data_IF_972611585235
#
_entry.id   IF_972611585235
#
_cell.length_a   1.000
_cell.length_b   1.000
_cell.length_c   1.000
_cell.angle_alpha   90.00
_cell.angle_beta   90.00
_cell.angle_gamma   90.00
#
_symmetry.space_group_name_H-M   'P 1'
#
loop_
_entity.id
_entity.type
_entity.pdbx_description
1 polymer ?
#
# COMPACT_ATOMS: atom_id res chain seq x y z
N UNK A 1 -12.60 14.65 1.67
CA UNK A 1 -11.48 14.58 2.65
C UNK A 1 -11.22 16.07 2.63
N UNK A 2 -10.80 16.43 3.93
CA UNK A 2 -10.35 17.62 4.55
C UNK A 2 -8.85 17.56 4.66
N UNK A 3 -8.17 19.11 5.09
CA UNK A 3 -6.76 18.77 5.76
C UNK A 3 -6.39 18.17 6.78
N UNK A 4 -7.96 18.11 8.02
CA UNK A 4 -7.69 17.84 9.50
C UNK A 4 -7.44 16.04 9.14
N UNK A 5 -8.13 15.69 8.14
CA UNK A 5 -8.41 14.09 7.84
C UNK A 5 -6.24 13.32 7.70
N UNK A 6 -5.47 14.54 6.87
CA UNK A 6 -4.02 14.15 6.81
C UNK A 6 -3.82 13.81 8.41
N UNK A 7 -2.85 12.78 8.10
CA UNK A 7 -1.29 12.08 9.09
C UNK A 7 -0.50 13.00 9.28
N UNK A 8 -0.31 13.73 10.28
CA UNK A 8 0.77 14.62 10.16
C UNK A 8 0.71 16.18 9.44
N UNK A 9 1.46 16.49 9.05
CA UNK A 9 1.75 17.77 7.65
C UNK A 9 0.92 19.34 7.83
N UNK A 10 0.47 19.13 8.94
CA UNK A 10 0.22 20.74 9.58
C UNK A 10 0.34 21.73 9.04
N UNK A 11 2.05 21.71 9.10
CA UNK A 11 2.29 23.28 8.70
C UNK A 11 2.23 23.19 7.03
N UNK A 12 2.25 22.23 6.72
CA UNK A 12 2.00 22.01 4.96
C UNK A 12 0.88 22.67 4.40
N UNK A 13 0.10 21.73 5.41
CA UNK A 13 -1.53 22.11 5.61
C UNK A 13 -2.21 23.73 5.50
N UNK A 14 -1.39 24.04 7.20
CA UNK A 14 -2.02 25.35 7.34
C UNK A 14 -1.07 26.82 5.98
N UNK A 15 -0.10 26.27 5.49
CA UNK A 15 0.91 26.64 3.92
C UNK A 15 -0.39 27.15 3.01
N UNK A 16 -0.38 25.62 2.58
CA UNK A 16 -1.47 25.54 1.24
C UNK A 16 -3.05 26.49 1.23
N UNK A 17 -3.37 26.12 2.50
CA UNK A 17 -4.55 26.71 2.98
C UNK A 17 -4.43 28.40 2.41
N UNK A 18 -3.14 29.15 3.27
CA UNK A 18 -3.42 30.49 3.25
C UNK A 18 -3.19 30.88 1.99
N UNK A 19 -2.32 30.00 1.16
CA UNK A 19 -2.02 30.87 -0.23
C UNK A 19 -2.95 30.51 -1.29
N UNK A 20 -3.95 29.54 -0.93
CA UNK A 20 -5.38 29.47 -1.70
C UNK A 20 -6.77 30.61 -0.98
N UNK A 21 -6.20 30.93 0.01
CA UNK A 21 -7.04 32.11 0.73
C UNK A 21 -6.87 33.89 0.63
N UNK A 22 -5.75 33.70 0.37
CA UNK A 22 -4.74 34.87 -0.34
C UNK A 22 -5.25 35.05 -1.87
N UNK A 23 -5.85 33.87 -2.49
CA UNK A 23 -5.00 34.08 -4.19
C UNK A 23 -3.80 34.09 -4.75
N UNK A 24 -3.37 33.59 -3.82
CA UNK A 24 -1.91 32.95 -4.25
C UNK A 24 -0.58 32.08 -4.67
N UNK A 25 -2.04 31.01 -4.56
CA UNK A 25 -1.63 29.88 -5.19
C UNK A 25 -1.34 29.89 -6.38
N UNK A 26 -0.34 29.13 -7.05
CA UNK A 26 0.08 29.32 -7.96
C UNK A 26 -0.48 27.90 -9.01
N UNK A 27 -0.52 28.25 -10.24
CA UNK A 27 -1.17 27.92 -11.45
C UNK A 27 -0.64 26.12 -11.68
N UNK A 28 0.60 26.31 -11.05
CA UNK A 28 1.14 25.18 -11.30
C UNK A 28 2.44 24.66 -10.07
N UNK A 29 1.10 23.54 -8.59
CA UNK A 29 2.47 22.80 -8.35
C UNK A 29 2.79 21.51 -7.67
N UNK A 30 4.35 21.44 -7.10
CA UNK A 30 4.44 19.81 -7.60
C UNK A 30 5.03 19.52 -5.41
N UNK A 31 4.15 18.61 -5.35
CA UNK A 31 4.48 17.92 -4.07
C UNK A 31 5.34 16.63 -3.95
N UNK A 32 6.66 17.46 -3.32
CA UNK A 32 7.69 16.15 -3.57
C UNK A 32 7.73 15.91 -2.30
N UNK A 33 8.72 14.50 -2.22
CA UNK A 33 9.09 13.74 -0.73
C UNK A 33 8.69 12.42 -1.02
N UNK A 34 8.94 11.36 0.35
CA UNK A 34 9.23 10.41 0.36
C UNK A 34 7.99 9.49 -0.01
N UNK A 35 7.67 8.45 -0.19
CA UNK A 35 6.40 7.55 -0.31
C UNK A 35 5.71 7.57 0.92
N UNK A 36 4.40 7.69 1.35
CA UNK A 36 3.57 7.52 2.31
C UNK A 36 3.89 8.22 3.80
N UNK A 37 4.69 10.24 2.76
CA UNK A 37 4.14 11.16 3.72
C UNK A 37 2.65 12.14 3.91
N UNK A 38 2.32 11.61 3.02
CA UNK A 38 0.67 12.50 2.50
C UNK A 38 0.70 13.10 1.15
N UNK A 39 1.14 13.32 0.73
CA UNK A 39 1.65 14.17 -0.77
C UNK A 39 0.38 14.24 -1.48
N UNK A 40 0.05 12.90 -1.69
CA UNK A 40 -1.70 12.68 -2.84
C UNK A 40 -2.43 13.10 -1.25
N UNK A 41 -2.54 12.57 -0.08
CA UNK A 41 -3.65 13.62 0.56
C UNK A 41 -3.53 15.00 0.75
N UNK A 42 -2.75 15.65 0.50
CA UNK A 42 -2.40 17.11 0.75
C UNK A 42 -2.89 17.65 -0.44
N UNK A 43 -2.90 16.90 -1.79
CA UNK A 43 -3.40 17.36 -3.09
C UNK A 43 -4.61 16.99 -2.85
N UNK A 44 -5.13 15.81 -2.44
CA UNK A 44 -6.72 15.74 -2.65
C UNK A 44 -7.30 16.45 -2.14
N UNK A 45 -6.92 16.89 -0.61
CA UNK A 45 -7.45 18.17 0.39
C UNK A 45 -7.41 19.29 -0.27
N UNK A 46 -6.38 19.88 -0.47
CA UNK A 46 -6.65 21.37 -1.19
C UNK A 46 -7.11 21.37 -2.73
N UNK A 47 -7.54 20.50 -3.39
CA UNK A 47 -8.31 20.29 -4.25
C UNK A 47 -10.26 20.38 -4.37
N UNK A 48 -10.44 19.88 -2.69
CA UNK A 48 -11.68 19.20 -2.31
C UNK A 48 -11.68 20.99 -1.33
N UNK A 49 -10.71 21.91 -1.22
CA UNK A 49 -10.95 22.99 -0.56
C UNK A 49 -11.52 23.82 -1.13
N UNK A 50 -10.40 23.94 -2.80
CA UNK A 50 -10.79 25.04 -3.74
C UNK A 50 -11.82 24.80 -4.83
N UNK A 51 -12.61 23.40 -4.92
CA UNK A 51 -13.77 22.76 -5.49
C UNK A 51 -14.90 23.32 -4.44
N UNK A 52 -14.64 23.43 -3.41
CA UNK A 52 -15.74 23.32 -2.25
C UNK A 52 -16.52 24.84 -2.57
N UNK A 53 -15.82 25.97 -2.90
CA UNK A 53 -15.83 27.53 -3.20
C UNK A 53 -15.32 28.03 -2.36
N UNK A 54 -14.16 27.31 -1.22
CA UNK A 54 -14.07 28.48 -0.04
C UNK A 54 -13.04 29.57 -0.71
N UNK A 55 -12.33 29.23 -1.67
CA UNK A 55 -11.32 30.47 -2.24
C UNK A 55 -12.20 31.63 -2.78
N UNK A 56 -13.50 31.54 -2.96
CA UNK A 56 -14.05 32.68 -4.18
C UNK A 56 -16.17 32.54 -3.18
N UNK A 57 -15.82 32.16 -2.19
CA UNK A 57 -17.34 32.71 -1.26
C UNK A 57 -18.42 32.24 -1.76
N UNK A 58 -18.51 31.28 -3.34
CA UNK A 58 -19.76 31.16 -3.82
C UNK A 58 -19.96 29.64 -3.25
N UNK A 59 -20.76 29.30 -2.48
CA UNK A 59 -20.74 28.25 -1.82
C UNK A 59 -21.61 27.14 -2.97
N UNK A 60 -20.65 25.98 -3.30
CA UNK A 60 -20.99 25.14 -4.58
C UNK A 60 -21.93 24.00 -4.17
N UNK A 61 -22.94 23.76 -4.71
CA UNK A 61 -24.27 22.79 -4.17
C UNK A 61 -24.20 21.84 -4.51
N UNK A 62 -22.63 20.99 -4.82
CA UNK A 62 -22.03 19.70 -4.77
C UNK A 62 -20.85 19.89 -3.90
N UNK A 63 -20.94 19.45 -2.92
CA UNK A 63 -20.00 19.21 -2.13
C UNK A 63 -19.18 17.92 -2.45
N UNK A 64 -18.07 18.32 -2.90
CA UNK A 64 -16.97 17.39 -3.80
C UNK A 64 -16.85 16.07 -2.44
N UNK A 65 -17.34 14.64 -2.53
CA UNK A 65 -17.40 13.71 -1.65
C UNK A 65 -16.53 12.69 -2.46
N UNK A 66 -15.29 12.78 -1.44
CA UNK A 66 -14.32 11.23 -2.29
C UNK A 66 -13.29 12.12 -3.63
N UNK A 67 -13.44 11.70 -4.50
CA UNK A 67 -12.54 11.99 -5.85
C UNK A 67 -13.48 12.10 -7.23
N UNK A 68 -14.82 12.60 -6.84
CA UNK A 68 -16.29 12.54 -7.88
C UNK A 68 -16.34 13.79 -7.81
N UNK A 69 -15.97 14.94 -8.52
CA UNK A 69 -15.81 15.67 -8.96
C UNK A 69 -16.14 16.16 -10.62
N UNK A 70 -16.71 16.87 -11.26
CA UNK A 70 -16.55 17.19 -12.79
C UNK A 70 -15.43 17.81 -13.37
N UNK A 71 -15.05 18.66 -11.99
CA UNK A 71 -14.11 19.06 -12.60
C UNK A 71 -12.57 18.98 -11.47
N UNK A 72 -12.66 18.06 -11.37
CA UNK A 72 -11.32 17.04 -10.89
C UNK A 72 -11.35 16.61 -11.55
N UNK A 73 -9.96 16.07 -12.13
CA UNK A 73 -9.17 15.14 -13.34
C UNK A 73 -8.00 14.35 -12.58
N UNK A 74 -8.04 12.97 -12.35
CA UNK A 74 -6.83 12.46 -12.05
C UNK A 74 -6.29 12.12 -13.55
N UNK A 75 -4.59 12.14 -13.55
CA UNK A 75 -3.45 11.57 -14.22
C UNK A 75 -3.07 10.52 -13.10
N UNK A 76 -2.44 9.80 -13.76
CA UNK A 76 -1.68 8.94 -13.51
C UNK A 76 -1.01 7.71 -14.22
N UNK A 77 -0.03 6.55 -14.05
CA UNK A 77 0.60 6.07 -14.68
C UNK A 77 -0.46 4.74 -15.69
N UNK A 78 -0.18 4.49 -16.70
CA UNK A 78 -1.14 3.41 -17.53
C UNK A 78 -0.08 2.59 -17.87
N UNK A 79 -0.80 1.16 -18.30
CA UNK A 79 -0.39 -0.23 -18.88
C UNK A 79 -1.37 -0.59 -20.25
N UNK A 80 -0.07 -0.83 -21.36
CA UNK A 80 -1.29 -0.75 -22.71
C UNK A 80 -1.51 -2.53 -22.46
N UNK A 81 -2.98 -2.77 -22.50
CA UNK A 81 -2.91 -4.40 -22.36
C UNK A 81 -3.19 -4.65 -23.39
N UNK A 82 -3.00 -5.93 -23.45
CA UNK A 82 -2.89 -6.88 -25.00
C UNK A 82 -3.84 -6.91 -25.91
N UNK A 83 -5.24 -6.56 -25.75
CA UNK A 83 -6.41 -6.39 -25.86
C UNK A 83 -6.11 -5.11 -27.00
N UNK A 84 -5.24 -3.95 -26.63
CA UNK A 84 -5.20 -2.86 -27.28
C UNK A 84 -4.84 -2.74 -29.02
N UNK A 85 -5.05 -2.44 -29.98
CA UNK A 85 -4.33 -2.47 -31.01
C UNK A 85 -2.47 -1.49 -30.90
N UNK A 86 -1.60 -1.92 -31.83
CA UNK A 86 -0.87 -1.01 -31.58
C UNK A 86 -0.30 0.34 -31.66
N UNK A 87 -1.50 1.50 -32.10
CA UNK A 87 -1.43 2.36 -32.24
C UNK A 87 -2.31 3.37 -31.39
N UNK A 88 -2.83 1.98 -30.02
CA UNK A 88 -3.76 2.64 -28.95
C UNK A 88 -3.14 3.59 -27.89
N UNK A 89 -2.69 4.89 -27.41
CA UNK A 89 -2.27 5.25 -26.47
C UNK A 89 -3.39 5.55 -24.93
N UNK A 90 -2.85 4.16 -24.15
CA UNK A 90 -4.03 4.15 -23.00
C UNK A 90 -3.57 5.62 -22.02
N UNK A 91 -5.38 6.21 -21.73
CA UNK A 91 -5.27 7.11 -20.75
C UNK A 91 -5.87 6.63 -19.11
N UNK A 92 -5.69 7.37 -18.39
CA UNK A 92 -6.19 6.97 -17.06
C UNK A 92 -7.46 6.78 -17.16
N UNK A 93 -8.16 7.58 -17.96
CA UNK A 93 -10.16 6.62 -18.13
C UNK A 93 -10.08 5.67 -18.50
N UNK A 94 -9.25 4.51 -18.75
CA UNK A 94 -9.31 3.16 -19.11
C UNK A 94 -9.16 2.62 -17.49
N UNK A 95 -8.88 2.69 -17.07
CA UNK A 95 -8.35 2.53 -15.46
C UNK A 95 -9.14 3.37 -14.03
N UNK A 96 -10.08 4.18 -14.36
CA UNK A 96 -10.70 4.95 -13.48
C UNK A 96 -11.38 3.79 -12.14
N UNK A 97 -12.05 2.60 -12.81
CA UNK A 97 -12.50 1.81 -12.15
C UNK A 97 -11.59 1.19 -10.59
N UNK A 98 -10.52 1.12 -11.42
CA UNK A 98 -9.25 0.40 -10.46
C UNK A 98 -8.74 1.76 -9.58
N UNK A 99 -8.76 2.65 -10.43
CA UNK A 99 -8.43 3.79 -9.64
C UNK A 99 -9.25 4.26 -8.66
N UNK A 100 -10.51 3.93 -8.86
CA UNK A 100 -11.37 4.38 -7.33
C UNK A 100 -11.84 3.41 -6.34
N UNK A 101 -11.30 1.97 -7.17
CA UNK A 101 -11.16 1.20 -6.23
C UNK A 101 -10.14 0.92 -5.12
N UNK A 102 -9.10 1.75 -5.77
CA UNK A 102 -7.54 1.62 -4.50
C UNK A 102 -7.89 2.88 -3.97
N UNK A 103 -8.55 3.90 -4.25
CA UNK A 103 -8.45 4.92 -3.43
C UNK A 103 -9.76 5.03 -2.68
N UNK A 104 -10.60 3.94 -2.38
CA UNK A 104 -11.75 3.69 -1.72
C UNK A 104 -11.12 3.51 -0.34
N UNK A 105 -12.51 3.88 0.74
CA UNK A 105 -12.10 3.87 2.20
C UNK A 105 -11.63 2.17 2.19
N UNK A 106 -10.27 1.56 2.53
CA UNK A 106 -9.97 0.50 3.20
C UNK A 106 -10.99 0.33 4.88
N UNK A 107 -11.57 -0.92 4.97
CA UNK A 107 -12.29 -1.27 6.03
C UNK A 107 -11.22 -1.25 7.00
N UNK A 108 -11.27 -0.63 8.14
CA UNK A 108 -11.00 -0.37 9.34
C UNK A 108 -10.94 -1.81 10.24
N UNK A 109 -10.16 -2.58 11.26
CA UNK A 109 -10.03 -3.19 11.98
C UNK A 109 -11.36 -3.91 12.91
N UNK A 110 -11.96 -2.45 13.25
CA UNK A 110 -12.79 -1.96 14.60
C UNK A 110 -13.98 -2.29 13.79
N UNK A 111 -14.10 -2.17 12.38
CA UNK A 111 -15.64 -2.34 12.01
C UNK A 111 -16.11 -0.77 12.11
N UNK A 112 -15.67 0.04 12.36
CA UNK A 112 -16.72 1.54 12.43
C UNK A 112 -15.67 2.85 11.96
N UNK A 113 -15.69 1.83 10.16
CA UNK A 113 -15.68 2.77 9.04
C UNK A 113 -16.85 3.55 8.76
N UNK A 114 -17.42 4.68 8.90
CA UNK A 114 -18.79 5.11 8.90
C UNK A 114 -19.13 5.62 7.06
N UNK A 115 -18.47 4.53 6.82
CA UNK A 115 -19.00 3.82 4.75
C UNK A 115 -19.56 5.73 4.34
N UNK A 116 -19.28 6.85 4.88
CA UNK A 116 -19.51 8.12 4.31
C UNK A 116 -17.96 8.63 4.03
N UNK A 117 -17.75 8.41 2.36
CA UNK A 117 -16.78 9.66 2.39
C UNK A 117 -15.48 9.55 2.22
N UNK A 118 -14.83 8.66 3.31
CA UNK A 118 -13.12 8.71 3.33
C UNK A 118 -12.49 8.16 1.65
N UNK A 119 -11.54 8.95 1.56
CA UNK A 119 -11.12 8.64 0.23
C UNK A 119 -9.15 7.72 1.02
N UNK A 120 -8.51 6.49 0.66
CA UNK A 120 -7.43 6.13 1.14
C UNK A 120 -6.44 6.96 0.22
N UNK A 121 -6.06 8.02 0.50
CA UNK A 121 -4.61 8.85 -0.18
C UNK A 121 -3.68 7.96 -0.01
N UNK A 122 -2.91 6.65 0.77
CA UNK A 122 -1.62 6.60 0.63
C UNK A 122 -1.90 5.03 -0.07
N UNK A 123 -0.96 5.06 -1.44
CA UNK A 123 -0.35 3.92 -1.65
C UNK A 123 0.24 4.37 -2.98
N UNK A 124 0.72 2.87 -2.98
CA UNK A 124 2.06 2.98 -3.73
C UNK A 124 1.81 2.68 -5.39
N UNK A 125 3.31 3.20 -6.01
CA UNK A 125 3.00 2.76 -6.92
C UNK A 125 3.06 0.87 -7.43
N UNK A 126 3.17 -0.10 -6.33
CA UNK A 126 3.33 -1.10 -6.35
C UNK A 126 2.03 -1.50 -6.49
N UNK A 127 1.35 -1.17 -5.49
CA UNK A 127 -0.28 -1.09 -5.33
C UNK A 127 -1.40 -1.02 -6.59
N UNK A 128 -0.92 0.26 -6.78
CA UNK A 128 -1.46 0.19 -8.45
C UNK A 128 -0.80 -0.11 -9.79
N UNK A 129 0.07 -1.26 -9.54
CA UNK A 129 0.54 -2.35 -10.73
C UNK A 129 -0.34 -3.61 -10.28
N UNK A 130 -0.19 -3.87 -9.15
CA UNK A 130 -1.73 -5.31 -8.08
C UNK A 130 -3.09 -4.78 -8.99
N UNK A 131 -3.40 -3.03 -8.79
CA UNK A 131 -4.69 -3.10 -9.48
C UNK A 131 -5.20 -3.28 -10.27
N UNK A 132 -4.10 -2.82 -11.62
CA UNK A 132 -3.96 -2.78 -12.93
C UNK A 132 -3.70 -4.09 -13.42
N UNK A 133 -3.21 -5.79 -12.47
CA UNK A 133 -2.88 -6.99 -12.74
C UNK A 133 -1.79 -6.83 -13.60
N UNK A 134 -0.71 -5.99 -13.41
CA UNK A 134 -0.03 -5.14 -14.70
C UNK A 134 1.67 -5.19 -13.94
N UNK A 135 1.48 -6.38 -12.80
CA UNK A 135 3.10 -6.67 -12.02
C UNK A 135 4.58 -6.60 -12.89
N UNK A 136 4.21 -7.27 -14.09
CA UNK A 136 5.55 -6.92 -14.80
C UNK A 136 5.56 -6.22 -15.83
N UNK A 137 4.57 -5.20 -16.13
CA UNK A 137 4.96 -4.18 -16.88
C UNK A 137 5.39 -3.14 -16.55
N UNK A 138 5.65 -1.71 -17.00
CA UNK A 138 6.10 -0.54 -17.07
C UNK A 138 5.33 0.51 -17.25
N UNK A 139 4.34 0.97 -15.85
CA UNK A 139 3.01 1.82 -16.11
C UNK A 139 3.65 3.28 -16.77
N UNK A 140 3.66 4.24 -17.26
CA UNK A 140 3.91 5.29 -18.34
C UNK A 140 2.46 6.28 -18.80
N UNK A 141 2.86 7.50 -18.24
CA UNK A 141 1.51 8.38 -18.72
C UNK A 141 2.18 8.50 -20.06
N UNK A 142 0.96 8.34 -21.25
CA UNK A 142 1.22 8.52 -22.43
C UNK A 142 0.77 10.17 -23.18
N UNK A 143 1.35 10.32 -24.47
CA UNK A 143 0.98 11.52 -24.81
C UNK A 143 -0.46 11.36 -25.10
N UNK A 144 -1.33 10.32 -24.90
CA UNK A 144 -2.92 10.57 -24.97
C UNK A 144 -3.58 10.98 -24.19
N UNK A 145 -2.81 10.74 -23.05
CA UNK A 145 -3.50 11.37 -21.55
C UNK A 145 -3.29 13.19 -21.67
N UNK A 146 -1.92 13.34 -21.95
CA UNK A 146 -2.27 15.00 -22.61
C UNK A 146 -2.83 15.34 -23.24
N UNK A 147 -3.51 14.59 -24.73
CA UNK A 147 -4.31 15.02 -25.66
C UNK A 147 -5.94 15.45 -25.06
N UNK A 148 -6.45 14.26 -23.95
CA UNK A 148 -7.26 14.32 -23.44
C UNK A 148 -7.41 15.41 -22.52
N UNK A 149 -6.26 15.69 -21.21
CA UNK A 149 -6.31 16.83 -20.34
C UNK A 149 -6.44 17.95 -20.99
N UNK A 150 -5.94 18.75 -22.09
CA UNK A 150 -6.12 19.71 -23.41
C UNK A 150 -7.51 19.71 -23.13
N UNK A 151 -8.08 18.74 -23.87
CA UNK A 151 -9.95 18.66 -24.25
C UNK A 151 -10.40 19.08 -23.09
N UNK A 152 -10.83 18.48 -21.57
CA UNK A 152 -11.26 18.36 -20.59
C UNK A 152 -10.90 20.22 -19.87
N UNK A 153 -9.84 20.40 -19.96
CA UNK A 153 -9.42 22.35 -19.16
C UNK A 153 -9.89 23.00 -20.26
N UNK A 154 -10.09 22.83 -21.67
CA UNK A 154 -10.36 23.77 -22.54
C UNK A 154 -12.21 23.90 -22.77
N UNK A 155 -12.97 23.03 -22.36
CA UNK A 155 -13.91 22.79 -21.79
C UNK A 155 -14.33 23.77 -21.09
N UNK A 156 -15.46 24.42 -20.89
CA UNK A 156 -15.94 25.22 -19.47
C UNK A 156 -16.06 24.33 -18.53
N UNK A 157 -15.80 24.95 -17.34
CA UNK A 157 -16.17 24.22 -16.00
C UNK A 157 -17.60 23.88 -16.00
N UNK A 158 -18.03 22.56 -15.18
CA UNK A 158 -19.34 22.48 -15.25
C UNK A 158 -20.18 23.49 -14.09
N UNK A 159 -19.25 23.58 -13.64
CA UNK A 159 -19.62 24.60 -12.08
C UNK A 159 -19.27 26.27 -11.93
N UNK A 160 -19.19 26.45 -13.38
CA UNK A 160 -18.58 27.81 -13.54
C UNK A 160 -17.20 28.35 -12.65
N UNK A 161 -16.66 27.71 -11.98
CA UNK A 161 -15.63 27.85 -10.82
C UNK A 161 -14.24 27.22 -11.48
N UNK A 162 -13.36 27.05 -10.54
CA UNK A 162 -11.90 26.11 -10.59
C UNK A 162 -11.83 24.96 -11.67
N UNK A 163 -11.21 24.20 -11.86
CA UNK A 163 -10.81 23.17 -12.34
C UNK A 163 -9.65 22.41 -11.91
N UNK A 164 -9.49 21.49 -11.63
CA UNK A 164 -8.13 20.99 -10.77
C UNK A 164 -7.87 19.61 -11.68
N UNK A 165 -6.70 19.40 -11.49
CA UNK A 165 -5.70 18.18 -12.02
C UNK A 165 -4.59 17.77 -10.95
N UNK A 166 -5.03 16.72 -11.03
CA UNK A 166 -3.97 16.10 -9.89
C UNK A 166 -3.44 14.56 -10.64
N UNK A 167 -1.73 15.56 -11.24
CA UNK A 167 -1.12 14.44 -12.12
C UNK A 167 -0.17 13.38 -10.79
N UNK A 168 -0.48 12.20 -11.20
CA UNK A 168 0.23 11.80 -9.98
C UNK A 168 1.62 10.66 -10.42
N UNK A 169 2.72 11.16 -10.03
CA UNK A 169 3.66 10.12 -11.09
C UNK A 169 4.51 10.89 -11.98
N UNK A 170 4.51 12.50 -12.47
CA UNK A 170 4.53 13.07 -13.37
C UNK A 170 5.85 12.59 -13.89
N UNK A 171 7.17 12.33 -12.91
CA UNK A 171 8.66 11.41 -13.24
C UNK A 171 8.18 10.50 -14.48
N UNK A 172 6.62 9.89 -14.79
CA UNK A 172 6.48 8.93 -15.84
C UNK A 172 5.71 9.23 -16.90
N UNK A 173 6.04 10.52 -17.12
CA UNK A 173 5.55 10.62 -17.98
C UNK A 173 6.46 10.62 -19.53
N UNK A 174 5.83 10.25 -20.37
CA UNK A 174 6.46 9.57 -21.42
C UNK A 174 7.27 11.39 -22.32
N UNK A 175 8.48 11.51 -23.13
CA UNK A 175 8.80 12.50 -23.91
C UNK A 175 7.54 13.64 -23.92
N UNK A 176 6.99 13.03 -25.40
CA UNK A 176 5.92 13.22 -25.77
C UNK A 176 4.98 13.93 -25.37
N UNK A 177 4.36 13.14 -24.05
CA UNK A 177 3.81 13.54 -22.93
C UNK A 177 4.07 15.32 -22.57
N UNK A 178 5.45 14.71 -22.01
CA UNK A 178 6.23 15.97 -21.19
C UNK A 178 6.06 17.27 -21.95
N UNK A 179 6.34 17.18 -23.21
CA UNK A 179 6.80 18.32 -23.81
C UNK A 179 5.23 18.80 -24.45
N UNK A 180 4.35 18.12 -24.25
CA UNK A 180 3.03 18.73 -24.78
C UNK A 180 2.02 19.59 -23.53
N UNK A 181 2.62 19.15 -22.17
CA UNK A 181 1.76 19.24 -21.19
C UNK A 181 2.79 20.67 -21.11
N UNK A 182 4.65 21.06 -21.10
CA UNK A 182 4.79 22.41 -21.21
C UNK A 182 3.88 23.27 -21.67
N UNK A 183 3.06 23.12 -22.75
CA UNK A 183 2.21 24.51 -23.09
C UNK A 183 1.05 24.71 -22.55
N UNK A 184 0.98 23.53 -21.59
CA UNK A 184 -0.65 23.81 -20.89
C UNK A 184 -0.31 24.53 -19.43
N UNK A 185 0.86 24.24 -18.98
CA UNK A 185 1.33 24.61 -18.10
C UNK A 185 1.99 26.42 -17.96
N UNK A 186 2.58 26.48 -19.18
CA UNK A 186 3.38 27.53 -19.08
C UNK A 186 1.72 28.84 -19.40
N UNK A 187 0.46 28.00 -20.44
CA UNK A 187 -0.71 29.21 -20.60
C UNK A 187 -1.64 28.47 -20.30
N UNK A 188 -2.15 28.06 -19.04
CA UNK A 188 -3.28 27.48 -17.90
C UNK A 188 -4.35 28.10 -18.77
N UNK A 189 -5.56 26.85 -19.18
CA UNK A 189 -7.11 27.90 -19.04
C UNK A 189 -7.06 28.30 -17.49
N UNK A 190 -8.19 29.35 -17.98
CA UNK A 190 -8.96 30.05 -16.61
C UNK A 190 -9.51 29.09 -15.94
N UNK A 191 -8.82 29.82 -14.24
CA UNK A 191 -9.41 28.85 -13.34
C UNK A 191 -9.22 27.61 -13.11
N UNK A 192 -7.89 27.16 -13.47
CA UNK A 192 -6.98 25.95 -13.56
C UNK A 192 -5.90 25.79 -12.98
N UNK A 193 -6.06 24.76 -11.76
CA UNK A 193 -5.03 24.39 -10.82
C UNK A 193 -4.39 22.90 -11.43
N UNK A 194 -2.64 22.72 -11.63
CA UNK A 194 -2.20 21.98 -11.91
C UNK A 194 -1.50 21.32 -10.39
N UNK A 195 -2.10 19.62 -9.76
CA UNK A 195 -1.55 19.55 -8.89
C UNK A 195 -0.39 18.00 -8.98
N UNK A 196 1.07 18.32 -9.15
CA UNK A 196 1.99 17.57 -9.41
C UNK A 196 2.32 16.97 -8.30
N UNK A 197 2.25 15.46 -8.56
CA UNK A 197 2.69 14.40 -6.66
C UNK A 197 4.03 13.61 -7.02
N UNK A 198 5.15 14.16 -6.99
CA UNK A 198 6.14 13.89 -7.43
C UNK A 198 6.93 12.67 -6.17
N UNK A 199 7.48 11.66 -6.78
CA UNK A 199 8.27 11.11 -5.65
C UNK A 199 9.73 10.79 -6.11
N UNK A 200 10.37 11.43 -7.67
CA UNK A 200 11.52 11.39 -7.75
C UNK A 200 11.68 12.69 -9.05
N UNK A 201 11.39 14.04 -8.29
CA UNK A 201 11.65 15.41 -9.14
C UNK A 201 12.28 15.02 -9.84
N UNK A 202 13.75 14.94 -9.64
CA UNK A 202 15.16 15.25 -10.47
C UNK A 202 14.86 13.92 -11.90
N UNK A 203 14.06 13.37 -12.05
CA UNK A 203 13.84 12.29 -13.09
C UNK A 203 12.50 13.61 -13.74
N UNK A 204 11.91 14.23 -14.08
CA UNK A 204 11.20 15.47 -14.60
C UNK A 204 11.77 16.49 -15.46
N UNK A 205 11.71 16.68 -16.50
CA UNK A 205 12.08 17.38 -17.56
C UNK A 205 12.58 19.19 -16.44
N UNK A 206 14.10 19.60 -17.04
CA UNK A 206 14.20 20.64 -16.47
C UNK A 206 12.98 22.00 -16.76
N UNK A 207 12.54 21.83 -18.32
CA UNK A 207 11.51 22.89 -18.26
C UNK A 207 10.49 22.83 -17.99
N UNK A 208 9.93 21.71 -16.99
CA UNK A 208 8.79 21.24 -16.20
C UNK A 208 8.84 21.77 -14.88
N UNK A 209 10.13 21.53 -14.48
CA UNK A 209 10.56 21.73 -13.13
C UNK A 209 10.46 23.17 -12.83
N UNK A 210 10.98 23.97 -13.82
CA UNK A 210 11.29 24.92 -13.90
C UNK A 210 9.95 26.39 -13.85
N UNK A 211 8.71 25.56 -14.11
CA UNK A 211 7.57 26.40 -14.12
C UNK A 211 6.64 26.20 -13.33
N UNK A 212 6.84 24.92 -12.83
CA UNK A 212 6.30 24.22 -11.28
C UNK A 212 6.78 24.79 -9.85
N UNK A 213 5.92 25.35 -8.91
CA UNK A 213 6.21 25.79 -7.70
C UNK A 213 6.69 24.46 -7.21
N UNK A 214 7.58 24.18 -6.21
CA UNK A 214 7.71 23.08 -5.70
C UNK A 214 7.48 23.48 -4.12
N UNK A 215 7.25 22.40 -3.51
CA UNK A 215 6.83 22.36 -1.74
C UNK A 215 7.41 20.87 -1.27
N UNK A 216 8.07 20.70 -0.51
CA UNK A 216 8.87 19.73 -0.45
C UNK A 216 7.84 19.07 0.92
N UNK A 217 7.48 18.05 1.05
CA UNK A 217 6.75 17.18 1.77
C UNK A 217 7.70 16.29 2.45
N UNK A 218 7.76 16.99 4.07
CA UNK A 218 8.34 16.03 4.88
C UNK A 218 7.97 14.76 5.44
N UNK A 219 8.59 13.53 5.67
CA UNK A 219 8.29 12.59 6.54
C UNK A 219 7.19 12.97 7.38
N UNK A 220 6.06 11.71 7.74
CA UNK A 220 5.23 12.18 8.90
C UNK A 220 6.19 12.34 10.34
N UNK A 221 6.14 13.10 11.42
CA UNK A 221 6.17 13.08 12.66
C UNK A 221 6.19 11.87 13.24
N UNK A 222 7.54 11.15 14.09
CA UNK A 222 6.95 10.30 14.79
C UNK A 222 5.63 10.53 15.77
N UNK A 223 5.14 11.74 16.49
CA UNK A 223 4.20 11.64 17.32
C UNK A 223 2.86 11.51 16.75
N UNK A 224 2.77 12.01 15.44
CA UNK A 224 1.76 12.12 15.08
C UNK A 224 1.33 10.95 13.85
N UNK A 225 2.53 9.82 13.33
CA UNK A 225 2.69 8.49 13.42
C UNK A 225 1.68 7.76 14.70
N UNK A 226 2.30 7.77 15.70
CA UNK A 226 2.15 7.51 16.72
C UNK A 226 0.53 7.37 17.14
N UNK A 227 0.28 8.46 17.01
CA UNK A 227 -1.04 9.08 17.03
C UNK A 227 -1.93 8.21 16.24
N UNK A 228 -1.83 8.36 15.05
CA UNK A 228 -2.29 7.96 13.85
C UNK A 228 -2.47 6.38 13.91
N UNK A 229 -1.94 5.72 14.24
CA UNK A 229 -1.86 4.14 14.49
C UNK A 229 -2.37 3.75 15.36
N UNK A 230 -2.59 4.71 16.42
CA UNK A 230 -3.41 4.49 17.96
C UNK A 230 -5.28 4.50 17.04
N UNK A 231 -5.37 6.03 16.63
CA UNK A 231 -6.63 6.27 16.66
C UNK A 231 -7.01 5.19 15.25
N UNK A 232 -6.34 5.15 13.94
CA UNK A 232 -6.99 4.39 12.90
C UNK A 232 -7.06 3.22 12.81
N UNK A 233 -5.89 2.69 13.48
CA UNK A 233 -5.75 1.22 13.23
C UNK A 233 -5.63 0.39 14.87
N UNK A 234 -6.38 1.17 15.86
CA UNK A 234 -6.09 0.35 17.13
C UNK A 234 -5.26 -0.16 18.10
N UNK A 235 -3.94 0.15 17.43
CA UNK A 235 -2.60 0.11 18.18
C UNK A 235 -2.89 0.60 19.53
N UNK A 236 -2.56 -0.41 20.60
CA UNK A 236 -1.63 -0.31 21.86
C UNK A 236 -0.24 0.96 21.82
N UNK A 237 -0.30 1.88 22.93
CA UNK A 237 0.97 3.03 22.58
C UNK A 237 2.26 1.94 22.23
N UNK A 238 2.75 0.81 23.14
CA UNK A 238 4.09 0.28 22.81
C UNK A 238 4.07 -0.23 21.57
N UNK A 239 3.12 -0.90 20.90
CA UNK A 239 2.96 -1.30 19.32
C UNK A 239 2.82 -0.18 18.52
N UNK A 240 2.53 0.71 18.60
CA UNK A 240 2.34 2.42 17.91
C UNK A 240 3.99 2.87 17.71
N UNK A 241 4.64 3.01 18.66
CA UNK A 241 5.70 3.87 18.78
C UNK A 241 6.75 2.90 18.38
N UNK A 242 6.54 1.40 18.46
CA UNK A 242 7.43 0.29 17.74
C UNK A 242 7.32 0.34 16.47
N UNK A 243 6.59 0.81 15.52
CA UNK A 243 5.92 0.82 14.28
C UNK A 243 6.37 2.02 13.85
N UNK A 244 6.10 2.86 14.65
CA UNK A 244 6.14 4.49 14.09
C UNK A 244 7.81 4.05 14.34
N UNK A 245 8.74 4.04 14.96
CA UNK A 245 9.85 4.12 14.58
C UNK A 245 10.54 3.47 13.34
N UNK A 246 10.30 2.17 13.63
CA UNK A 246 10.63 1.36 12.02
C UNK A 246 9.89 2.01 10.72
N UNK A 247 8.94 2.61 10.68
CA UNK A 247 8.24 3.09 9.59
C UNK A 247 8.70 4.87 9.30
N UNK A 248 9.54 5.20 9.75
CA UNK A 248 10.63 5.97 9.87
C UNK A 248 9.92 7.29 9.31
N UNK A 249 8.47 8.09 9.46
CA UNK A 249 7.31 9.07 8.92
C UNK A 249 7.38 8.49 7.75
N UNK A 250 7.41 6.91 6.83
CA UNK A 250 6.12 6.69 6.03
C UNK A 250 5.13 5.91 6.36
N UNK A 251 3.81 6.11 5.86
CA UNK A 251 2.71 5.97 6.80
C UNK A 251 3.07 4.19 5.76
N UNK A 252 3.10 4.20 4.75
CA UNK A 252 2.88 3.02 3.77
C UNK A 252 4.02 1.88 4.56
N UNK A 253 5.27 2.05 4.74
CA UNK A 253 5.68 0.96 5.51
C UNK A 253 5.24 0.86 6.95
N UNK A 254 4.52 1.38 7.45
CA UNK A 254 4.12 1.39 9.04
C UNK A 254 2.91 0.24 8.35
N UNK A 255 2.22 0.45 7.72
CA UNK A 255 1.08 -0.21 7.07
C UNK A 255 1.67 -2.00 6.98
N UNK A 256 2.71 -2.27 5.77
CA UNK A 256 3.28 -3.04 5.71
C UNK A 256 4.04 -4.07 6.57
N UNK A 257 4.42 -2.87 7.63
CA UNK A 257 5.21 -3.85 9.30
C UNK A 257 3.87 -4.18 10.16
N UNK A 258 2.99 -3.74 9.96
CA UNK A 258 1.66 -4.01 10.65
C UNK A 258 1.09 -5.25 10.13
N UNK A 259 0.78 -5.35 8.99
CA UNK A 259 0.90 -6.68 7.68
C UNK A 259 1.37 -7.76 8.03
N UNK A 260 2.67 -7.44 7.80
CA UNK A 260 3.94 -8.41 8.50
C UNK A 260 4.00 -9.15 9.61
N UNK A 261 3.46 -8.11 11.02
CA UNK A 261 3.19 -8.77 12.16
C UNK A 261 1.96 -9.18 12.31
N UNK A 262 0.82 -9.11 11.81
CA UNK A 262 -0.24 -9.67 11.67
C UNK A 262 -0.16 -11.41 11.03
N UNK A 263 0.62 -11.19 9.60
CA UNK A 263 0.71 -12.46 9.28
C UNK A 263 1.64 -13.60 9.59
N UNK A 264 2.60 -12.94 10.28
CA UNK A 264 3.22 -13.50 11.63
C UNK A 264 2.47 -14.19 12.67
N UNK A 265 1.75 -13.55 13.33
CA UNK A 265 0.86 -13.75 14.24
C UNK A 265 -0.18 -15.29 13.98
N UNK A 266 -0.80 -14.84 12.39
CA UNK A 266 -1.16 -15.69 12.29
C UNK A 266 -0.63 -17.31 11.76
N UNK A 267 0.48 -17.09 11.29
CA UNK A 267 1.33 -18.58 10.59
C UNK A 267 2.07 -18.64 12.04
N UNK A 268 2.14 -18.24 13.14
CA UNK A 268 2.48 -18.83 14.34
C UNK A 268 1.23 -19.17 15.40
N UNK A 269 -0.06 -18.93 14.95
CA UNK A 269 -1.21 -19.85 15.13
C UNK A 269 -1.49 -21.29 14.24
N UNK A 270 -0.81 -21.14 12.93
CA UNK A 270 -1.41 -22.13 12.42
C UNK A 270 0.10 -23.46 13.03
N UNK A 271 1.42 -22.81 12.96
CA UNK A 271 2.08 -23.63 13.68
C UNK A 271 1.66 -24.02 14.77
N UNK A 272 1.75 -23.62 15.53
CA UNK A 272 1.36 -24.02 17.21
C UNK A 272 0.12 -24.80 16.95
N UNK A 273 -0.71 -24.77 16.09
CA UNK A 273 -1.80 -25.83 16.10
C UNK A 273 -1.55 -26.77 15.82
N UNK A 274 -0.59 -27.08 14.23
CA UNK A 274 -0.05 -28.24 12.94
C UNK A 274 0.71 -28.76 14.78
N UNK A 275 1.47 -28.47 15.04
CA UNK A 275 2.74 -28.98 16.52
C UNK A 275 1.74 -29.56 17.17
N UNK A 276 0.61 -29.21 18.26
CA UNK A 276 -0.28 -29.82 18.86
C UNK A 276 -1.03 -31.00 18.31
N UNK A 277 -1.54 -31.03 17.25
CA UNK A 277 -2.26 -32.06 16.49
C UNK A 277 -1.23 -33.16 16.06
N UNK A 278 0.19 -32.79 15.02
CA UNK A 278 0.40 -33.59 14.92
C UNK A 278 1.30 -34.70 16.39
N UNK A 279 1.49 -33.89 17.26
CA UNK A 279 1.63 -34.76 18.29
C UNK A 279 1.04 -35.60 19.20
N UNK A 280 -0.33 -34.77 19.02
CA UNK A 280 -2.30 -35.73 19.42
C UNK A 280 -2.27 -36.93 17.87
N UNK A 281 -1.41 -37.18 17.58
CA UNK A 281 -1.83 -37.97 15.73
C UNK A 281 -3.03 -38.14 15.56
N UNK A 282 -4.64 -36.89 15.80
CA UNK A 282 -5.23 -36.46 15.20
C UNK A 282 -5.23 -36.65 14.12
N UNK A 283 -5.68 -37.57 13.03
CA UNK A 283 -5.85 -37.76 11.61
C UNK A 283 -6.84 -36.79 11.11
N UNK A 284 -8.08 -36.53 11.56
CA UNK A 284 -9.32 -35.73 10.98
C UNK A 284 -8.91 -34.46 11.11
N UNK A 285 -8.51 -33.68 12.43
CA UNK A 285 -8.11 -32.41 13.15
C UNK A 285 -7.14 -32.12 11.97
N UNK A 286 -5.58 -33.00 11.55
CA UNK A 286 -4.84 -32.91 10.17
C UNK A 286 -5.02 -32.62 9.47
N UNK A 287 -6.16 -33.38 8.49
CA UNK A 287 -6.80 -33.03 7.53
C UNK A 287 -7.40 -31.97 7.11
N UNK A 288 -8.91 -31.31 8.56
CA UNK A 288 -8.76 -29.81 8.64
C UNK A 288 -7.58 -29.07 8.30
N UNK A 289 -6.74 -28.77 8.72
CA UNK A 289 -6.14 -28.03 9.04
C UNK A 289 -5.68 -27.92 7.91
N UNK A 290 -4.61 -29.17 6.89
CA UNK A 290 -4.18 -28.91 5.94
C UNK A 290 -5.30 -28.69 4.61
N UNK A 291 -7.05 -28.76 4.61
CA UNK A 291 -7.28 -27.98 3.89
C UNK A 291 -7.88 -26.36 4.23
N UNK A 292 -7.57 -25.52 5.43
CA UNK A 292 -7.44 -24.69 5.60
C UNK A 292 -6.35 -24.12 4.81
N UNK A 293 -4.93 -24.67 5.05
CA UNK A 293 -3.75 -24.21 4.40
C UNK A 293 -4.28 -24.12 3.28
N UNK A 294 -4.58 -24.87 2.43
CA UNK A 294 -4.24 -25.15 1.23
C UNK A 294 -5.72 -24.19 0.25
N UNK A 295 -6.56 -23.66 1.21
CA UNK A 295 -7.71 -22.66 1.06
C UNK A 295 -6.79 -21.24 0.54
N UNK A 296 -5.63 -21.19 1.19
CA UNK A 296 -5.32 -19.75 1.20
C UNK A 296 -4.44 -19.68 -0.12
N UNK A 297 -3.72 -18.43 -0.70
CA UNK A 297 -3.39 -18.21 -1.92
C UNK A 297 -2.09 -18.59 -1.53
N UNK A 298 -1.46 -18.98 -3.03
CA UNK A 298 0.02 -20.10 -3.17
C UNK A 298 1.05 -18.94 -2.36
N UNK A 299 1.18 -17.65 -2.87
CA UNK A 299 2.03 -17.32 -2.25
C UNK A 299 2.12 -16.88 -0.69
N UNK A 300 0.96 -16.88 0.11
CA UNK A 300 0.86 -17.03 1.57
C UNK A 300 1.10 -18.55 1.61
N UNK A 301 0.94 -19.46 1.25
CA UNK A 301 1.03 -20.89 1.98
C UNK A 301 2.73 -20.88 1.64
N UNK A 302 3.53 -20.26 0.61
CA UNK A 302 5.03 -20.09 0.60
C UNK A 302 5.66 -19.43 1.67
N UNK A 303 5.17 -18.30 2.19
CA UNK A 303 5.56 -17.63 3.43
C UNK A 303 5.33 -18.37 4.30
N UNK A 304 4.05 -19.12 4.59
CA UNK A 304 3.56 -19.84 5.89
C UNK A 304 4.67 -20.55 5.69
N UNK A 305 4.96 -21.47 5.11
CA UNK A 305 5.93 -22.65 5.25
C UNK A 305 7.43 -22.13 5.47
N UNK A 306 8.10 -20.98 5.33
CA UNK A 306 9.31 -20.09 5.51
C UNK A 306 8.97 -19.51 6.47
N UNK A 307 7.69 -19.76 7.47
CA UNK A 307 7.82 -19.19 8.49
C UNK A 307 8.02 -20.56 9.37
N UNK A 308 7.48 -21.44 9.00
CA UNK A 308 7.71 -22.71 9.89
C UNK A 308 9.37 -23.45 10.01
N UNK A 309 10.14 -22.94 8.86
CA UNK A 309 11.29 -23.06 8.60
C UNK A 309 12.02 -22.25 9.95
N UNK A 310 11.92 -21.31 9.83
CA UNK A 310 12.39 -20.17 10.65
C UNK A 310 12.12 -20.51 12.15
N UNK A 311 10.46 -21.11 12.75
CA UNK A 311 10.17 -21.59 13.94
C UNK A 311 10.79 -22.69 14.80
N UNK A 312 11.43 -23.40 13.44
CA UNK A 312 11.45 -24.89 13.73
C UNK A 312 13.14 -24.80 14.17
N UNK A 313 13.87 -23.43 13.10
CA UNK A 313 15.36 -23.33 13.66
C UNK A 313 15.30 -22.65 15.02
N UNK A 314 14.44 -22.18 15.14
CA UNK A 314 14.75 -21.01 16.36
C UNK A 314 14.02 -22.19 17.45
N UNK A 315 13.04 -23.08 17.41
CA UNK A 315 12.81 -23.54 18.11
C UNK A 315 14.34 -25.01 19.03
N UNK A 316 15.06 -25.52 17.58
CA UNK A 316 16.54 -25.86 17.80
C UNK A 316 17.28 -25.54 18.29
N UNK A 317 17.77 -24.18 18.26
CA UNK A 317 18.43 -23.19 18.62
C UNK A 317 18.24 -23.20 20.23
N UNK A 318 17.31 -22.72 20.69
CA UNK A 318 16.58 -22.53 21.57
C UNK A 318 17.07 -23.27 23.06
N UNK A 319 17.28 -24.66 22.47
CA UNK A 319 18.09 -25.74 23.57
C UNK A 319 19.44 -25.66 23.98
N UNK A 320 19.85 -24.81 22.90
CA UNK A 320 21.19 -24.64 23.51
C UNK A 320 21.76 -23.36 24.39
N UNK A 321 20.49 -22.87 24.94
CA UNK A 321 20.55 -21.61 26.24
C UNK A 321 21.32 -20.68 25.66
N UNK A 322 21.21 -20.21 24.28
CA UNK A 322 22.13 -18.74 24.27
C UNK A 322 21.22 -17.83 23.20
N UNK A 323 20.82 -16.72 24.24
CA UNK A 323 19.85 -15.63 23.69
C UNK A 323 20.09 -15.20 22.61
N UNK A 324 21.60 -15.25 22.24
CA UNK A 324 22.03 -14.55 20.69
C UNK A 324 21.67 -15.18 19.93
N UNK A 325 21.57 -16.46 19.93
CA UNK A 325 20.68 -17.30 18.03
C UNK A 325 19.61 -17.43 18.21
N UNK A 326 19.18 -16.81 19.40
CA UNK A 326 17.63 -17.09 18.38
C UNK A 326 16.90 -15.51 18.84
N UNK A 327 16.12 -15.53 17.49
CA UNK A 327 15.14 -14.02 17.42
C UNK A 327 13.58 -14.03 17.49
N UNK A 328 13.26 -14.37 18.14
CA UNK A 328 11.65 -14.99 18.93
C UNK A 328 10.83 -13.27 19.07
N UNK A 329 9.60 -13.14 18.96
CA UNK A 329 8.74 -12.36 19.89
C UNK A 329 8.67 -13.09 21.45
N UNK A 330 8.17 -12.49 22.26
CA UNK A 330 7.48 -13.29 23.44
C UNK A 330 6.56 -14.05 23.71
N UNK A 331 6.02 -13.99 21.99
CA UNK A 331 4.44 -15.08 22.59
C UNK A 331 5.78 -16.69 21.87
N UNK A 332 6.39 -16.48 20.78
CA UNK A 332 6.92 -17.26 20.36
C UNK A 332 7.74 -18.07 21.13
N UNK A 333 8.77 -17.39 21.91
CA UNK A 333 9.87 -17.73 23.30
C UNK A 333 8.74 -18.60 24.46
N UNK A 334 7.64 -17.95 24.52
CA UNK A 334 6.69 -18.70 25.68
C UNK A 334 6.43 -20.28 25.15
N UNK A 335 6.41 -19.98 23.80
CA UNK A 335 5.79 -21.50 23.14
C UNK A 335 7.15 -22.27 23.51
N UNK A 336 8.45 -22.12 22.51
CA UNK A 336 9.08 -22.39 22.83
C UNK A 336 9.94 -23.38 23.54
N UNK A 337 9.81 -22.39 24.95
CA UNK A 337 9.83 -23.49 26.43
C UNK A 337 9.15 -24.52 26.50
N UNK A 338 8.45 -24.70 25.98
CA UNK A 338 7.57 -25.86 26.26
C UNK A 338 7.78 -26.76 25.25
N UNK A 339 8.01 -26.42 23.65
CA UNK A 339 8.07 -27.04 22.54
C UNK A 339 9.55 -27.58 21.97
N UNK A 340 10.17 -26.45 22.35
CA UNK A 340 11.97 -26.92 21.36
C UNK A 340 12.59 -28.04 22.21
N UNK A 341 11.77 -28.82 22.76
CA UNK A 341 12.38 -30.53 23.28
C UNK A 341 12.03 -31.32 22.61
N UNK A 342 11.10 -31.10 21.70
CA UNK A 342 10.33 -31.83 20.40
C UNK A 342 11.39 -31.94 19.10
N UNK A 343 12.45 -30.50 19.16
CA UNK A 343 12.99 -29.96 18.26
C UNK A 343 14.39 -30.47 18.65
N UNK A 344 14.90 -31.61 17.99
CA UNK A 344 16.40 -32.19 18.39
C UNK A 344 17.27 -32.01 16.81
N UNK A 345 18.78 -33.09 16.95
CA UNK A 345 19.57 -32.87 15.92
C UNK A 345 18.87 -34.50 15.23
N UNK A 346 18.25 -35.44 16.16
CA UNK A 346 17.46 -36.25 15.01
C UNK A 346 16.47 -35.91 13.86
N UNK A 347 16.07 -34.86 14.16
CA UNK A 347 14.81 -34.62 13.52
C UNK A 347 14.45 -33.23 13.05
N UNK A 348 15.84 -32.43 13.13
CA UNK A 348 15.49 -30.82 12.73
C UNK A 348 15.83 -31.14 11.35
N UNK A 349 16.87 -31.58 10.60
CA UNK A 349 17.07 -31.79 9.10
C UNK A 349 15.89 -32.41 8.50
N UNK A 350 15.12 -33.34 8.81
CA UNK A 350 13.63 -34.01 8.45
C UNK A 350 12.90 -32.82 8.28
N UNK A 351 12.33 -31.88 9.35
CA UNK A 351 11.69 -31.00 9.39
C UNK A 351 12.10 -29.67 7.85
N UNK A 352 13.39 -29.67 8.26
CA UNK A 352 13.30 -28.17 6.90
C UNK A 352 13.20 -29.14 5.39
N UNK A 353 13.66 -30.48 5.96
CA UNK A 353 13.64 -30.85 4.10
C UNK A 353 12.29 -30.95 3.66
N UNK A 354 11.22 -31.55 4.58
CA UNK A 354 9.77 -31.52 4.47
C UNK A 354 9.11 -30.22 4.05
N UNK A 355 9.46 -29.04 4.36
CA UNK A 355 9.08 -27.94 4.25
C UNK A 355 9.39 -27.17 3.06
N UNK A 356 10.47 -27.38 2.93
CA UNK A 356 11.79 -26.80 1.67
C UNK A 356 11.19 -27.93 0.22
N UNK A 357 10.48 -29.14 0.60
CA UNK A 357 9.95 -30.04 -0.24
C UNK A 357 8.11 -29.43 -0.41
N UNK A 358 7.36 -29.08 0.33
CA UNK A 358 6.34 -28.37 0.10
C UNK A 358 6.69 -27.04 -0.52
N UNK A 359 7.57 -26.33 -0.10
CA UNK A 359 7.75 -25.03 -0.66
C UNK A 359 7.82 -25.14 -2.53
N UNK A 360 9.18 -26.08 -2.60
CA UNK A 360 8.79 -26.49 -3.89
C UNK A 360 7.69 -26.98 -4.70
N UNK A 361 6.99 -27.85 -4.06
CA UNK A 361 5.71 -28.79 -5.00
C UNK A 361 4.85 -27.60 -5.16
N UNK A 362 4.58 -26.81 -4.10
CA UNK A 362 3.47 -25.75 -4.20
C UNK A 362 4.04 -24.66 -5.52
N UNK A 363 5.07 -24.15 -5.32
CA UNK A 363 5.99 -23.73 -6.87
C UNK A 363 5.68 -24.40 -7.68
N UNK A 364 5.46 -25.68 -7.85
CA UNK A 364 5.19 -26.39 -9.40
C UNK A 364 4.32 -26.86 -9.88
N UNK A 365 3.42 -26.04 -9.09
CA UNK A 365 1.53 -25.73 -8.76
C UNK A 365 0.79 -27.02 -8.77
N UNK A 366 1.54 -27.72 -7.50
CA UNK A 366 1.00 -29.11 -6.84
C UNK A 366 -0.18 -29.03 -5.99
N UNK A 367 -1.13 -30.22 -6.01
CA UNK A 367 -2.32 -29.72 -5.19
C UNK A 367 -2.32 -29.56 -3.60
N UNK A 368 -2.41 -28.38 -3.52
CA UNK A 368 -1.81 -27.97 -2.03
C UNK A 368 -2.48 -28.99 -0.82
N UNK A 369 -4.14 -29.47 -1.35
CA UNK A 369 -4.30 -30.27 -0.37
C UNK A 369 -3.58 -31.57 -0.03
N UNK A 370 -2.83 -32.35 -0.69
CA UNK A 370 -2.02 -33.28 -1.20
C UNK A 370 -0.82 -32.74 -0.41
N UNK A 371 -0.08 -31.64 -0.79
CA UNK A 371 1.29 -31.10 -0.21
C UNK A 371 1.09 -31.18 0.92
N UNK A 372 -0.39 -30.18 1.48
CA UNK A 372 -0.33 -29.98 3.00
C UNK A 372 -0.33 -31.22 4.04
N UNK A 373 -1.78 -32.18 3.43
CA UNK A 373 -1.70 -33.15 4.49
C UNK A 373 -0.59 -34.79 3.99
N UNK A 374 -0.04 -34.76 3.43
CA UNK A 374 1.38 -35.45 3.70
C UNK A 374 2.47 -34.51 4.57
N UNK A 375 2.85 -33.38 4.10
CA UNK A 375 3.30 -32.90 5.19
C UNK A 375 3.12 -33.47 7.05
N UNK A 376 1.93 -32.93 6.87
CA UNK A 376 1.09 -33.19 8.68
C UNK A 376 1.41 -34.38 8.73
N UNK A 377 1.07 -35.61 7.66
CA UNK A 377 1.40 -37.22 8.18
C UNK A 377 2.90 -37.28 8.45
N UNK A 378 4.28 -36.64 7.49
CA UNK A 378 5.33 -36.68 7.71
C UNK A 378 5.95 -35.75 8.72
N UNK A 379 5.03 -35.00 8.94
CA UNK A 379 5.92 -33.90 10.50
C UNK A 379 5.56 -34.80 12.04
N UNK A 380 4.31 -35.56 11.86
CA UNK A 380 3.82 -36.67 12.76
C UNK A 380 4.97 -37.81 13.02
N UNK A 381 5.71 -38.56 11.83
CA UNK A 381 6.49 -39.51 12.23
C UNK A 381 7.89 -38.68 12.71
N UNK A 382 7.97 -37.53 12.10
CA UNK A 382 9.12 -36.34 13.00
C UNK A 382 9.84 -36.78 14.12
N UNK A 383 7.97 -35.90 14.31
CA UNK A 383 7.85 -35.54 15.87
C UNK A 383 8.38 -36.86 16.99
N UNK A 384 7.38 -38.11 16.88
CA UNK A 384 8.11 -38.87 17.96
C UNK A 384 8.77 -40.16 17.32
N UNK A 385 10.04 -39.84 16.35
CA UNK A 385 11.14 -40.63 15.93
C UNK A 385 12.06 -40.02 16.52
N UNK A 386 12.40 -39.13 17.79
CA UNK A 386 12.83 -38.88 18.42
C UNK A 386 13.32 -39.36 19.69
#
# INVERSE_FOLDING_TARGET
MDFSDIIGQREMAARLKALADEGRLPHALMLCGPDGAGKMALAIALATYILNGNVNGNGNLYKVRGIEHPDLHFTFPTIKLKKWNSEYKPVSDDFIEQWRELTSPQPSPKGKGDGKGDVNPYFSLADWMEAMKAERQQAVITVGEANELIKRLTMKSNQGGWKVSIIWLPERMNLDCANKMLKLIEEPPTQTLFIMVSREPEKLLETIRSRVQRFDVKPIAHDDMVKALMERRGLEQADAERVARLAGGNWLAALEELNAGNENRLFFDYFVTLMRKVYMRDVKDLKRWAESVAAMGREEQKRLLIYFLRMTREAFMYNFRKPELTYMSAEEEQFCQRFARFINEGNVLGFQELYQMAIRDIGQNANAKIVFFDLTMKAAVLIHSS
#
